data_IF_042063526576
#
_entry.id   IF_042063526576
#
_cell.length_a   1.000
_cell.length_b   1.000
_cell.length_c   1.000
_cell.angle_alpha   90.00
_cell.angle_beta   90.00
_cell.angle_gamma   90.00
#
_symmetry.space_group_name_H-M   'P 1'
#
loop_
_entity.id
_entity.type
_entity.pdbx_description
1 polymer ?
#
# COMPACT_ATOMS: atom_id res chain seq x y z
N UNK A 1 -5.39 -7.26 54.38
CA UNK A 1 -5.14 -7.95 52.63
C UNK A 1 -5.67 -8.11 51.51
N UNK A 2 -6.72 -7.50 51.93
CA UNK A 2 -7.80 -6.96 50.96
C UNK A 2 -7.28 -5.59 50.43
N UNK A 3 -6.66 -4.44 51.24
CA UNK A 3 -6.71 -3.16 50.82
C UNK A 3 -5.44 -3.33 49.81
N UNK A 4 -4.28 -3.33 50.15
CA UNK A 4 -3.14 -3.78 49.00
C UNK A 4 -3.73 -4.58 47.82
N UNK A 5 -4.69 -5.40 47.82
CA UNK A 5 -4.49 -6.32 46.79
C UNK A 5 -5.18 -5.20 45.61
N UNK A 6 -6.39 -4.43 46.40
CA UNK A 6 -6.99 -3.57 45.33
C UNK A 6 -6.06 -2.48 44.99
N UNK A 7 -5.88 -1.95 45.43
CA UNK A 7 -4.68 -0.60 45.46
C UNK A 7 -3.63 -1.33 44.04
N UNK A 8 -3.41 -2.53 44.67
CA UNK A 8 -2.33 -2.56 43.32
C UNK A 8 -2.98 -2.81 41.88
N UNK A 9 -4.23 -3.67 42.39
CA UNK A 9 -4.84 -3.82 41.04
C UNK A 9 -5.64 -2.34 40.18
N UNK A 10 -5.77 -1.07 41.49
CA UNK A 10 -6.31 -0.18 41.04
C UNK A 10 -5.27 1.09 39.83
N UNK A 11 -3.77 0.65 40.33
CA UNK A 11 -2.92 0.89 39.81
C UNK A 11 -2.34 0.08 38.79
N UNK A 12 -2.76 -1.09 38.48
CA UNK A 12 -2.38 -1.88 37.61
C UNK A 12 -3.46 -1.00 36.44
N UNK A 13 -4.79 -0.96 36.61
CA UNK A 13 -5.75 -0.72 35.46
C UNK A 13 -5.66 1.07 35.10
N UNK A 14 -4.86 1.94 36.14
CA UNK A 14 -4.51 3.06 36.09
C UNK A 14 -3.25 3.15 35.33
N UNK A 15 -2.21 2.62 35.07
CA UNK A 15 -1.38 2.22 34.50
C UNK A 15 -1.35 2.09 32.94
N UNK A 16 -1.72 0.56 32.68
CA UNK A 16 -2.43 0.24 31.71
C UNK A 16 -3.21 1.22 30.75
N UNK A 17 -4.20 2.00 31.74
CA UNK A 17 -5.30 2.38 30.89
C UNK A 17 -4.45 3.82 30.39
N UNK A 18 -3.99 4.51 30.93
CA UNK A 18 -2.95 5.18 30.52
C UNK A 18 -2.66 5.15 29.62
N UNK A 19 -1.13 4.02 29.36
CA UNK A 19 -0.46 3.91 28.31
C UNK A 19 -1.09 2.91 27.01
N UNK A 20 -2.32 2.78 27.19
CA UNK A 20 -3.20 2.29 26.57
C UNK A 20 -4.10 3.21 25.67
N UNK A 21 -4.09 4.11 26.18
CA UNK A 21 -4.89 5.62 25.49
C UNK A 21 -4.00 6.54 24.82
N UNK A 22 -2.60 6.47 25.96
CA UNK A 22 -1.43 7.11 25.18
C UNK A 22 -1.35 6.72 23.62
N UNK A 23 -0.70 4.99 23.85
CA UNK A 23 -0.49 4.43 22.46
C UNK A 23 -2.00 4.62 21.17
N UNK A 24 -3.17 5.06 21.65
CA UNK A 24 -4.39 4.89 20.86
C UNK A 24 -4.27 6.42 20.03
N UNK A 25 -3.60 7.20 21.03
CA UNK A 25 -3.92 8.76 20.51
C UNK A 25 -2.14 8.84 19.43
N UNK A 26 -1.58 8.09 19.87
CA UNK A 26 -0.53 7.71 18.68
C UNK A 26 -0.40 7.24 17.57
N UNK A 27 -1.63 6.18 17.70
CA UNK A 27 -2.26 5.68 16.69
C UNK A 27 -2.59 5.92 15.38
N UNK A 28 -3.55 7.49 16.19
CA UNK A 28 -4.45 8.27 15.70
C UNK A 28 -3.55 9.37 14.63
N UNK A 29 -2.72 9.95 15.75
CA UNK A 29 -1.26 10.70 15.31
C UNK A 29 -0.69 10.03 13.92
N UNK A 30 -0.33 9.69 13.77
CA UNK A 30 0.30 8.86 12.99
C UNK A 30 -0.43 8.69 11.83
N UNK A 31 -1.69 7.73 11.93
CA UNK A 31 -2.83 7.38 10.80
C UNK A 31 -3.19 9.07 10.02
N UNK A 32 -3.57 10.29 10.87
CA UNK A 32 -3.58 11.35 10.38
C UNK A 32 -2.53 11.57 9.63
N UNK A 33 -1.19 11.48 10.19
CA UNK A 33 -0.05 12.08 9.64
C UNK A 33 0.13 11.24 8.14
N UNK A 34 -0.17 9.98 8.24
CA UNK A 34 -0.27 9.16 6.98
C UNK A 34 -1.09 9.49 5.65
N UNK A 35 -2.66 10.21 6.37
CA UNK A 35 -3.80 10.71 5.31
C UNK A 35 -3.35 11.74 4.83
N UNK A 36 -2.47 13.03 6.04
CA UNK A 36 -2.45 13.66 4.98
C UNK A 36 -1.37 13.89 3.67
N UNK A 37 0.00 13.30 4.30
CA UNK A 37 0.84 13.04 3.44
C UNK A 37 0.21 12.20 1.95
N UNK A 38 -0.90 11.61 2.05
CA UNK A 38 -1.30 10.76 0.90
C UNK A 38 -2.20 11.80 0.36
N UNK A 39 -2.83 12.64 1.32
CA UNK A 39 -4.27 13.57 0.21
C UNK A 39 -3.11 14.71 -0.33
N UNK A 40 -1.85 15.40 0.42
CA UNK A 40 -1.15 16.40 -0.33
C UNK A 40 0.47 15.85 -0.96
N UNK A 41 0.49 14.96 -0.58
CA UNK A 41 1.65 14.86 -1.73
C UNK A 41 1.31 14.24 -2.50
N UNK A 42 2.46 15.19 -4.46
CA UNK A 42 1.43 14.73 -5.68
C UNK A 42 1.49 12.73 -5.54
N UNK A 43 0.09 12.28 -6.45
CA UNK A 43 0.46 10.63 -7.25
C UNK A 43 2.21 10.74 -7.56
N UNK A 44 2.36 9.65 -6.59
CA UNK A 44 3.42 8.50 -6.83
C UNK A 44 3.41 8.23 -7.90
N UNK A 45 4.03 8.37 -9.35
CA UNK A 45 3.98 7.28 -10.64
C UNK A 45 3.71 5.89 -9.92
N UNK A 46 2.20 5.38 -10.36
CA UNK A 46 2.27 4.05 -9.97
C UNK A 46 3.45 3.06 -10.53
N UNK A 47 4.78 2.70 -9.55
CA UNK A 47 5.81 1.80 -9.01
C UNK A 47 4.57 0.40 -9.34
N UNK A 48 4.19 -0.39 -10.59
CA UNK A 48 3.11 -1.62 -10.55
C UNK A 48 3.42 -2.51 -9.04
N UNK A 49 2.79 -2.43 -8.38
CA UNK A 49 2.65 -3.17 -7.39
C UNK A 49 2.15 -4.30 -8.39
N UNK A 50 3.71 -5.46 -7.74
CA UNK A 50 3.61 -6.69 -8.43
C UNK A 50 2.35 -7.45 -7.98
N UNK A 51 1.21 -7.27 -8.31
CA UNK A 51 0.04 -7.95 -7.72
C UNK A 51 0.26 -9.35 -8.21
N UNK A 52 0.47 -10.61 -7.06
CA UNK A 52 0.38 -11.93 -7.63
C UNK A 52 -0.73 -11.71 -8.32
N UNK A 53 -0.18 -12.15 -10.23
CA UNK A 53 -0.68 -12.53 -11.08
C UNK A 53 -1.21 -13.40 -11.06
N UNK A 54 -3.09 -13.39 -10.78
CA UNK A 54 -4.12 -14.22 -10.80
C UNK A 54 -3.97 -14.43 -12.55
N UNK A 55 -3.76 -16.17 -12.39
CA UNK A 55 -3.72 -16.96 -13.58
C UNK A 55 -5.09 -16.81 -14.10
N UNK A 56 -5.30 -15.65 -15.40
CA UNK A 56 -6.30 -15.47 -16.07
C UNK A 56 -6.85 -16.89 -16.87
N UNK A 57 -7.47 -17.57 -17.05
CA UNK A 57 -7.74 -18.64 -17.83
C UNK A 57 -8.68 -18.32 -18.81
N UNK A 58 -7.98 -17.74 -19.79
CA UNK A 58 -8.84 -17.25 -20.84
C UNK A 58 -8.08 -17.45 -22.00
N UNK A 59 -8.18 -18.19 -23.24
CA UNK A 59 -7.59 -18.59 -24.45
C UNK A 59 -7.30 -16.54 -25.09
N UNK A 60 -5.86 -16.45 -25.35
CA UNK A 60 -5.00 -15.05 -25.76
C UNK A 60 -5.74 -14.70 -26.98
N UNK A 61 -6.90 -14.26 -26.93
CA UNK A 61 -7.34 -12.94 -28.37
C UNK A 61 -6.34 -11.78 -27.80
N UNK A 62 -5.24 -11.96 -28.83
CA UNK A 62 -3.93 -10.91 -28.82
C UNK A 62 -4.96 -9.67 -28.69
N UNK A 63 -4.58 -9.08 -28.15
CA UNK A 63 -5.14 -7.59 -27.66
C UNK A 63 -4.85 -6.69 -28.94
N UNK A 64 -5.35 -5.56 -29.76
CA UNK A 64 -5.28 -5.41 -30.54
C UNK A 64 -4.21 -3.86 -30.61
N UNK A 65 -3.66 -3.60 -29.47
CA UNK A 65 -3.01 -2.71 -29.31
C UNK A 65 -1.92 -3.10 -29.23
N UNK A 66 -1.59 -4.34 -29.16
CA UNK A 66 -0.60 -5.45 -28.81
C UNK A 66 -0.07 -5.73 -30.46
N UNK A 67 -1.15 -5.57 -31.14
CA UNK A 67 -0.19 -6.04 -32.60
C UNK A 67 0.08 -4.67 -33.27
N UNK A 68 -0.88 -3.52 -32.84
CA UNK A 68 -0.43 -1.84 -33.79
C UNK A 68 1.15 -1.97 -32.74
N UNK A 69 1.15 -2.46 -31.71
CA UNK A 69 2.63 -2.09 -31.21
C UNK A 69 3.59 -2.84 -32.05
N UNK A 70 3.62 -3.89 -32.41
CA UNK A 70 4.12 -5.01 -32.94
C UNK A 70 4.77 -4.78 -34.71
N UNK A 71 3.42 -4.15 -35.28
CA UNK A 71 3.55 -3.48 -36.18
C UNK A 71 4.67 -1.98 -36.83
N UNK A 72 4.09 -1.27 -35.54
CA UNK A 72 5.21 0.00 -35.47
C UNK A 72 6.68 -0.60 -35.02
N UNK A 73 6.36 -1.47 -34.30
CA UNK A 73 8.33 -2.13 -33.83
C UNK A 73 8.88 -2.80 -35.04
N UNK A 74 7.99 -3.29 -35.78
CA UNK A 74 8.86 -4.02 -37.34
C UNK A 74 8.85 -2.82 -38.50
N UNK A 75 8.24 -2.13 -38.48
CA UNK A 75 8.43 -0.86 -38.94
C UNK A 75 9.53 -0.17 -38.83
N UNK A 76 9.75 0.42 -37.66
CA UNK A 76 10.79 0.61 -37.32
C UNK A 76 12.31 0.00 -37.46
N UNK A 77 11.84 -1.04 -37.01
CA UNK A 77 13.34 -1.47 -36.79
C UNK A 77 13.95 -1.92 -38.55
N UNK A 78 12.78 -1.79 -39.51
CA UNK A 78 13.05 -2.00 -41.03
C UNK A 78 13.55 -0.89 -41.61
N UNK A 79 13.10 0.36 -41.09
CA UNK A 79 13.39 1.92 -41.31
C UNK A 79 15.26 1.60 -40.95
N UNK A 80 15.28 1.23 -39.50
CA UNK A 80 16.86 1.27 -39.13
C UNK A 80 17.63 0.42 -39.79
N UNK A 81 17.24 -0.92 -40.16
CA UNK A 81 18.24 -1.61 -40.50
C UNK A 81 18.33 -1.97 -42.55
N UNK A 82 17.68 -0.73 -43.20
CA UNK A 82 17.64 -0.52 -44.49
C UNK A 82 18.58 0.68 -44.43
N UNK A 83 20.24 0.77 -44.20
CA UNK A 83 21.29 0.66 -44.48
C UNK A 83 22.72 0.27 -45.17
#
# INVERSE_FOLDING_TARGET
>A
MNELMTQAVDLMIAGMGFVFAFLVILVIATTLMSKVIVRFAPPEPATPVRTPRAKSSAPESVDPDTVEAIKKAIAQFRARHKK
#
